data_IF_925559946550
#
_entry.id   IF_925559946550
#
_cell.length_a   1.000
_cell.length_b   1.000
_cell.length_c   1.000
_cell.angle_alpha   90.00
_cell.angle_beta   90.00
_cell.angle_gamma   90.00
#
_symmetry.space_group_name_H-M   'P 1'
#
loop_
_entity.id
_entity.type
_entity.pdbx_description
1 polymer ?
#
# COMPACT_ATOMS: atom_id res chain seq x y z
N UNK A 1 -17.96 -8.13 4.61
CA UNK A 1 -17.02 -7.84 3.63
C UNK A 1 -15.49 -8.22 3.95
N UNK A 2 -14.73 -8.71 3.99
CA UNK A 2 -13.31 -9.06 4.70
C UNK A 2 -12.32 -7.65 4.39
N UNK A 3 -11.81 -7.62 5.32
CA UNK A 3 -10.53 -6.44 5.35
C UNK A 3 -9.64 -7.06 5.57
N UNK A 4 -8.25 -6.25 5.88
CA UNK A 4 -6.93 -6.38 6.67
C UNK A 4 -6.44 -5.25 6.22
N UNK A 5 -6.03 -4.92 7.89
CA UNK A 5 -4.62 -3.85 8.18
C UNK A 5 -3.34 -4.11 7.62
N UNK A 6 -2.56 -3.47 6.72
CA UNK A 6 -1.23 -3.54 6.70
C UNK A 6 -0.23 -2.55 7.52
N UNK A 7 0.51 -3.09 7.93
CA UNK A 7 1.28 -2.09 9.02
C UNK A 7 2.96 -2.30 8.31
N UNK A 8 3.57 -1.65 7.35
CA UNK A 8 4.99 -1.28 6.92
C UNK A 8 5.38 -0.38 8.27
N UNK A 9 7.08 -1.01 8.50
CA UNK A 9 7.97 -0.79 9.19
C UNK A 9 8.89 0.00 7.85
N UNK A 10 9.08 1.20 7.56
CA UNK A 10 9.99 1.61 6.15
C UNK A 10 10.87 1.89 6.54
N UNK A 11 11.98 1.35 7.53
CA UNK A 11 13.10 1.14 7.78
C UNK A 11 13.62 -0.44 7.50
N UNK A 12 12.54 -1.23 7.32
CA UNK A 12 12.76 -2.60 6.75
C UNK A 12 12.33 -3.00 5.58
N UNK A 13 11.06 -2.63 5.38
CA UNK A 13 10.45 -2.68 4.09
C UNK A 13 11.49 -2.18 2.79
N UNK A 14 11.44 -3.02 2.01
CA UNK A 14 12.18 -3.26 0.51
C UNK A 14 11.42 -2.70 -0.33
N UNK A 15 11.81 -1.81 -1.59
CA UNK A 15 11.28 -0.65 -2.34
C UNK A 15 11.12 -2.34 -3.64
N UNK A 16 9.58 -2.40 -4.50
CA UNK A 16 9.26 -3.33 -4.94
C UNK A 16 8.33 -4.53 -4.17
N UNK A 17 8.51 -4.52 -2.83
CA UNK A 17 7.72 -5.53 -1.97
C UNK A 17 6.76 -5.71 -2.34
N UNK A 18 5.50 -6.80 -2.66
CA UNK A 18 4.79 -7.31 -2.71
C UNK A 18 4.17 -7.18 -0.80
N UNK A 19 3.55 -6.73 -1.05
CA UNK A 19 2.89 -6.33 0.66
C UNK A 19 1.09 -6.98 1.26
N UNK A 20 0.53 -6.88 0.04
CA UNK A 20 -0.57 -8.08 -0.05
C UNK A 20 -0.64 -8.33 -1.29
N UNK A 21 -1.27 -9.41 -1.92
CA UNK A 21 -2.17 -10.07 -2.62
C UNK A 21 -3.23 -10.62 -2.24
N UNK A 22 -4.30 -11.01 -2.89
CA UNK A 22 -5.44 -11.67 -2.71
C UNK A 22 -5.87 -12.40 -3.56
N UNK A 23 -6.12 -13.58 -3.71
CA UNK A 23 -7.23 -14.11 -4.69
C UNK A 23 -8.14 -13.61 -5.49
N UNK A 24 -9.12 -12.71 -4.46
CA UNK A 24 -10.41 -12.23 -4.99
C UNK A 24 -9.92 -10.41 -5.30
N UNK A 25 -10.38 -9.63 -6.04
CA UNK A 25 -10.65 -8.45 -6.13
C UNK A 25 -10.74 -7.30 -4.62
N UNK A 26 -9.24 -6.48 -4.79
CA UNK A 26 -9.30 -5.46 -4.00
C UNK A 26 -10.31 -4.16 -4.23
N UNK A 27 -11.25 -3.91 -3.46
CA UNK A 27 -12.29 -3.00 -3.82
C UNK A 27 -11.84 -1.44 -3.21
N UNK A 28 -11.38 -1.46 -2.06
CA UNK A 28 -10.66 -0.04 -1.21
C UNK A 28 -9.66 0.01 -0.99
N UNK A 29 -8.54 0.95 -0.58
CA UNK A 29 -7.36 0.65 0.36
C UNK A 29 -7.93 2.10 1.08
N UNK A 30 -7.18 2.54 1.37
CA UNK A 30 -7.17 3.59 2.65
C UNK A 30 -6.01 3.68 3.01
N UNK A 31 -5.31 4.59 3.02
CA UNK A 31 -3.93 5.19 4.23
C UNK A 31 -4.39 5.37 5.21
N UNK A 32 -3.98 5.01 6.37
CA UNK A 32 -4.41 5.43 7.88
C UNK A 32 -3.51 6.31 8.20
N UNK A 33 -2.03 5.68 8.14
CA UNK A 33 -0.78 6.35 8.53
C UNK A 33 0.20 6.12 7.40
N UNK A 34 0.70 7.97 6.97
CA UNK A 34 2.17 7.60 6.12
C UNK A 34 2.89 8.82 7.00
N UNK A 35 3.72 8.36 7.55
CA UNK A 35 4.64 9.78 8.63
C UNK A 35 5.88 9.94 7.55
N UNK A 36 5.96 9.14 6.35
CA UNK A 36 7.44 9.32 5.76
C UNK A 36 6.79 9.27 3.95
N UNK A 37 7.81 10.15 3.11
CA UNK A 37 7.28 9.59 1.77
C UNK A 37 7.44 8.04 1.36
N UNK A 38 6.50 7.82 0.78
CA UNK A 38 6.21 6.54 0.24
C UNK A 38 5.79 6.27 -0.88
N UNK A 39 5.34 5.57 -1.46
CA UNK A 39 4.75 4.70 -3.05
C UNK A 39 3.75 3.51 -2.63
N UNK A 40 2.64 3.66 -3.21
CA UNK A 40 2.49 2.16 -3.24
C UNK A 40 1.99 1.90 -5.30
N UNK A 41 2.25 0.56 -5.28
CA UNK A 41 1.73 0.21 -7.01
C UNK A 41 0.61 -0.82 -6.57
N UNK A 42 -0.03 -0.88 -7.53
CA UNK A 42 -1.37 -1.76 -7.81
C UNK A 42 -1.02 -2.72 -9.05
N UNK A 43 -1.27 -4.06 -8.75
CA UNK A 43 -1.29 -5.14 -9.85
C UNK A 43 0.34 -5.83 -10.09
N UNK A 44 1.22 -4.14 -9.79
CA UNK A 44 2.51 -4.79 -10.54
C UNK A 44 3.66 -3.31 -10.09
N UNK A 45 5.04 -3.68 -9.93
CA UNK A 45 5.65 -2.40 -9.10
C UNK A 45 5.91 -1.55 -10.07
N UNK A 46 6.06 -2.37 -11.34
CA UNK A 46 6.19 -1.15 -12.34
C UNK A 46 4.72 -0.27 -12.91
N UNK A 47 3.72 -0.27 -12.14
CA UNK A 47 2.34 0.60 -12.54
C UNK A 47 2.82 1.85 -11.86
N UNK A 48 2.07 2.74 -12.17
CA UNK A 48 2.01 3.96 -11.95
C UNK A 48 2.17 4.49 -9.85
N UNK A 49 3.47 5.09 -9.57
CA UNK A 49 3.16 4.89 -8.01
C UNK A 49 2.01 5.91 -8.03
N UNK A 50 1.70 5.51 -6.82
CA UNK A 50 0.72 6.25 -5.92
C UNK A 50 0.96 6.79 -4.70
N UNK A 51 1.48 8.07 -4.64
CA UNK A 51 1.95 8.84 -3.31
C UNK A 51 1.18 8.78 -1.72
N UNK A 52 1.67 7.96 -1.20
CA UNK A 52 1.00 7.78 0.45
C UNK A 52 0.63 8.80 1.14
N UNK A 53 -0.26 9.63 1.19
CA UNK A 53 -0.73 10.54 1.85
C UNK A 53 -1.59 9.91 3.39
N UNK A 54 -1.88 10.56 4.15
CA UNK A 54 -2.97 9.95 4.88
C UNK A 54 -3.83 10.24 4.38
N UNK A 55 -4.69 9.36 4.54
CA UNK A 55 -6.36 9.47 4.35
C UNK A 55 -6.36 9.91 2.96
N UNK A 56 -5.40 9.11 2.03
CA UNK A 56 -6.02 8.72 0.94
C UNK A 56 -6.73 7.64 0.77
N UNK A 57 -7.62 7.85 -0.16
CA UNK A 57 -8.66 6.47 -0.63
C UNK A 57 -8.61 6.60 -2.43
N UNK A 58 -8.61 5.01 -2.23
CA UNK A 58 -7.90 4.45 -3.56
C UNK A 58 -9.11 3.39 -3.68
N UNK A 59 -10.19 3.71 -4.98
CA UNK A 59 -11.01 2.64 -4.90
C UNK A 59 -10.91 2.16 -6.63
N UNK A 60 -9.82 1.33 -6.76
CA UNK A 60 -9.59 0.87 -8.16
C UNK A 60 -9.43 -0.57 -7.71
N UNK A 61 -10.10 -1.81 -8.69
CA UNK A 61 -9.92 -2.71 -8.72
C UNK A 61 -8.62 -3.47 -8.69
N UNK A 62 -7.72 -3.76 -8.01
CA UNK A 62 -6.71 -4.93 -8.07
C UNK A 62 -6.83 -5.92 -7.07
N UNK A 63 -5.06 -6.78 -7.61
CA UNK A 63 -5.25 -8.28 -6.75
C UNK A 63 -3.96 -7.75 -6.07
N UNK A 64 -3.39 -7.32 -6.18
CA UNK A 64 -2.13 -7.17 -5.28
C UNK A 64 -1.51 -5.56 -5.07
N UNK A 65 -0.64 -5.13 -3.67
CA UNK A 65 -0.11 -4.30 -3.73
C UNK A 65 1.13 -4.45 -3.43
N UNK A 66 2.14 -3.24 -4.01
CA UNK A 66 3.37 -3.42 -3.56
C UNK A 66 4.22 -2.05 -3.31
N UNK A 67 4.75 -1.76 -2.71
CA UNK A 67 5.26 -0.52 -1.89
C UNK A 67 7.02 -0.09 -2.46
N UNK A 68 7.14 1.41 -2.70
CA UNK A 68 8.22 2.19 -2.83
C UNK A 68 8.24 2.79 -1.65
N UNK A 69 9.34 2.47 -1.43
CA UNK A 69 10.39 3.20 0.04
C UNK A 69 11.41 4.24 -0.26
N UNK A 70 11.39 4.88 -0.44
CA UNK A 70 13.08 6.09 -0.77
C UNK A 70 12.89 6.72 0.66
N UNK A 71 12.19 6.65 1.99
CA UNK A 71 12.61 7.15 2.98
C UNK A 71 13.55 6.73 3.70
N UNK A 72 13.81 5.24 3.71
CA UNK A 72 14.06 4.48 4.74
C UNK A 72 14.04 4.75 6.04
N UNK A 73 12.71 5.14 6.48
CA UNK A 73 12.19 5.46 7.40
C UNK A 73 10.94 5.96 8.24
N UNK A 74 10.15 5.61 9.01
CA UNK A 74 8.92 5.54 9.16
C UNK A 74 7.97 4.50 9.17
N UNK A 75 6.57 4.95 8.93
CA UNK A 75 5.68 3.89 9.05
C UNK A 75 4.78 4.11 7.83
N UNK A 76 4.32 3.25 7.27
CA UNK A 76 2.99 3.00 6.43
C UNK A 76 1.78 2.38 6.83
N UNK A 77 0.63 2.61 7.15
CA UNK A 77 -0.81 1.77 7.45
C UNK A 77 -1.40 2.16 6.21
N UNK A 78 -2.14 0.39 6.01
CA UNK A 78 -2.99 0.62 4.72
C UNK A 78 -4.10 -0.43 5.60
N UNK A 79 -5.54 0.33 5.16
CA UNK A 79 -6.27 -0.71 5.37
C UNK A 79 -7.20 -1.02 3.99
N UNK A 80 -7.32 -2.44 3.85
CA UNK A 80 -7.55 -2.79 2.81
C UNK A 80 -8.92 -3.66 2.72
N UNK A 81 -9.62 -3.46 1.64
CA UNK A 81 -10.67 -4.14 1.80
C UNK A 81 -11.30 -4.66 0.55
N UNK A 82 -11.61 -6.53 0.01
CA UNK A 82 -11.98 -6.64 -0.57
C UNK A 82 -13.53 -7.63 -0.75
#
# INVERSE_FOLDING_TARGET
MPYKVIKLDLSTTRTGEIVLEVEHEIKRIIVTRADSESYIHLDHPKNDPIYCSQRLKIEYPCKSIYVTNPAGSGYLELFVQW
#
